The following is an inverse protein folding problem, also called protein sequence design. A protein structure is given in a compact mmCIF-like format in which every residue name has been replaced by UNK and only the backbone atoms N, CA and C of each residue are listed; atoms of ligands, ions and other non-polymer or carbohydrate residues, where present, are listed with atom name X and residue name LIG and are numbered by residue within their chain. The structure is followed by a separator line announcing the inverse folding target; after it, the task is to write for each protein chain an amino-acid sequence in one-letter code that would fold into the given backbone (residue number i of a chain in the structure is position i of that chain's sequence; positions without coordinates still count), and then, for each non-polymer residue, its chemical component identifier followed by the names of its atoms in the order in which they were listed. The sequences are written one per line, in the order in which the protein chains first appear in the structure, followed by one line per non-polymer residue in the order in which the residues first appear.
data_IF_097998204653
#
_entry.id   IF_097998204653
#
_cell.length_a   1.000
_cell.length_b   1.000
_cell.length_c   1.000
_cell.angle_alpha   90.00
_cell.angle_beta   90.00
_cell.angle_gamma   90.00
#
_symmetry.space_group_name_H-M   'P 1'
#
loop_
_entity.id
_entity.type
_entity.pdbx_description
1 polymer ?
#
# COMPACT_ATOMS: atom_id res chain seq x y z
N UNK A 1 -24.68 26.02 -18.68
CA UNK A 1 -26.28 25.80 -18.70
C UNK A 1 -27.30 26.02 -17.27
N UNK A 2 -27.89 27.10 -17.93
CA UNK A 2 -29.19 27.59 -17.47
C UNK A 2 -28.95 27.69 -15.84
N UNK A 3 -29.04 28.78 -15.31
CA UNK A 3 -30.35 29.59 -15.40
C UNK A 3 -31.96 29.28 -14.94
N UNK A 4 -32.58 29.42 -13.86
CA UNK A 4 -33.80 29.66 -13.34
C UNK A 4 -33.82 30.08 -12.03
N UNK A 5 -34.00 31.34 -11.29
CA UNK A 5 -35.17 32.25 -11.84
C UNK A 5 -36.55 31.70 -11.50
N UNK A 6 -37.25 31.71 -10.55
CA UNK A 6 -38.32 32.22 -10.22
C UNK A 6 -38.69 32.26 -8.65
N UNK A 7 -38.68 33.78 -7.75
CA UNK A 7 -39.98 34.13 -7.60
C UNK A 7 -41.58 33.63 -7.45
N UNK A 8 -41.30 34.22 -6.08
CA UNK A 8 -42.89 34.90 -5.62
C UNK A 8 -42.97 35.81 -4.63
N UNK A 9 -43.19 37.13 -5.23
CA UNK A 9 -43.84 37.94 -4.85
C UNK A 9 -45.38 37.83 -3.78
N UNK A 10 -45.55 38.52 -2.41
CA UNK A 10 -46.82 38.92 -2.20
C UNK A 10 -46.63 39.70 -0.42
N UNK A 11 -46.58 40.94 -0.19
CA UNK A 11 -47.48 41.87 0.27
C UNK A 11 -48.70 41.95 0.87
N UNK A 12 -48.70 42.79 1.98
CA UNK A 12 -49.70 43.01 2.29
C UNK A 12 -49.06 44.29 3.51
N UNK A 13 -49.45 45.38 2.89
CA UNK A 13 -49.71 46.98 3.51
C UNK A 13 -49.75 47.18 5.20
N UNK A 14 -48.87 48.41 5.35
CA UNK A 14 -49.16 49.38 6.07
C UNK A 14 -49.95 50.03 6.98
N UNK A 15 -50.51 49.49 7.86
CA UNK A 15 -52.02 50.16 9.25
C UNK A 15 -51.04 50.86 10.03
N UNK A 16 -50.96 52.54 9.78
CA UNK A 16 -50.45 53.50 10.80
C UNK A 16 -51.89 53.50 11.45
N UNK A 17 -51.67 53.14 12.63
CA UNK A 17 -52.80 53.65 14.10
C UNK A 17 -51.86 54.75 14.97
N UNK A 18 -52.22 56.13 14.92
CA UNK A 18 -51.64 57.46 15.48
C UNK A 18 -52.25 56.92 16.81
N UNK A 19 -50.88 57.54 17.76
CA UNK A 19 -51.81 57.67 18.82
C UNK A 19 -52.87 58.76 19.37
N UNK A 20 -53.41 58.47 20.57
CA UNK A 20 -53.08 59.56 21.43
C UNK A 20 -53.40 58.99 23.09
N UNK A 21 -52.56 58.64 23.70
CA UNK A 21 -52.48 59.81 25.57
C UNK A 21 -52.62 58.70 26.38
N UNK A 22 -52.15 58.57 27.13
CA UNK A 22 -52.27 58.95 28.60
C UNK A 22 -51.29 58.70 29.13
N UNK A 23 -50.91 59.88 30.70
CA UNK A 23 -49.76 59.85 31.42
C UNK A 23 -50.37 59.21 32.91
N UNK A 24 -49.27 58.29 33.29
CA UNK A 24 -50.26 57.07 34.15
C UNK A 24 -48.93 56.10 34.78
N UNK A 25 -48.27 56.72 35.81
CA UNK A 25 -47.61 56.12 36.93
C UNK A 25 -46.44 55.40 36.91
N UNK A 26 -45.49 56.44 37.49
CA UNK A 26 -44.48 55.22 37.67
C UNK A 26 -44.55 54.52 39.05
N UNK A 27 -44.95 53.14 38.81
CA UNK A 27 -44.72 51.83 40.02
C UNK A 27 -43.02 51.40 39.38
N UNK A 28 -42.36 52.06 39.86
CA UNK A 28 -40.92 51.18 40.71
C UNK A 28 -41.43 49.85 41.20
N UNK A 29 -41.70 49.08 40.20
CA UNK A 29 -41.44 47.40 40.24
C UNK A 29 -40.29 47.02 40.75
N UNK A 30 -40.13 46.74 41.80
CA UNK A 30 -38.50 46.30 42.17
C UNK A 30 -38.78 44.81 41.24
N UNK A 31 -38.37 44.73 39.92
CA UNK A 31 -38.05 43.98 39.53
C UNK A 31 -37.54 42.71 40.70
N UNK A 32 -37.44 41.64 41.24
CA UNK A 32 -36.69 40.80 41.43
C UNK A 32 -35.26 40.68 41.15
N UNK A 33 -34.20 40.22 41.41
CA UNK A 33 -32.49 40.35 40.78
C UNK A 33 -32.74 38.76 40.53
N UNK A 34 -33.63 37.88 40.67
CA UNK A 34 -32.95 36.13 41.09
C UNK A 34 -33.78 35.96 39.52
N UNK A 35 -34.66 36.45 38.85
CA UNK A 35 -35.21 35.94 37.60
C UNK A 35 -34.14 36.48 36.35
N UNK A 36 -34.00 37.59 36.37
CA UNK A 36 -32.83 38.26 35.73
C UNK A 36 -31.08 36.91 35.82
N UNK A 37 -30.88 36.37 36.82
CA UNK A 37 -30.03 35.14 36.72
C UNK A 37 -30.36 33.74 35.77
N UNK A 38 -31.32 33.78 35.82
CA UNK A 38 -31.78 32.51 34.78
C UNK A 38 -31.75 32.25 33.26
N UNK A 39 -31.90 33.92 32.70
CA UNK A 39 -31.71 34.13 31.41
C UNK A 39 -30.57 33.97 31.10
N UNK A 40 -29.71 34.73 31.51
CA UNK A 40 -27.93 35.04 31.30
C UNK A 40 -27.34 33.36 31.37
N UNK A 41 -27.77 32.48 32.32
CA UNK A 41 -27.31 31.13 32.78
C UNK A 41 -27.60 30.57 31.00
N UNK A 42 -28.79 30.21 30.73
CA UNK A 42 -29.43 29.77 29.37
C UNK A 42 -28.55 30.45 28.28
N UNK A 43 -28.29 31.69 27.96
CA UNK A 43 -27.87 32.41 26.91
C UNK A 43 -26.34 31.99 27.28
N UNK A 44 -25.63 31.69 27.87
CA UNK A 44 -24.22 31.54 28.53
C UNK A 44 -24.15 29.72 27.72
N UNK A 45 -24.81 29.13 28.13
CA UNK A 45 -24.98 27.81 27.89
C UNK A 45 -25.17 27.34 26.55
N UNK A 46 -25.79 28.46 25.73
CA UNK A 46 -26.41 28.48 24.57
C UNK A 46 -25.06 28.53 23.39
N UNK A 47 -24.21 28.67 24.05
CA UNK A 47 -23.14 29.34 23.63
C UNK A 47 -21.47 28.55 24.10
N UNK A 48 -21.76 27.76 25.08
CA UNK A 48 -20.66 27.50 25.89
C UNK A 48 -20.68 25.46 25.20
N UNK A 49 -21.85 25.36 24.20
CA UNK A 49 -22.25 23.94 24.04
C UNK A 49 -21.33 24.11 22.72
N UNK A 50 -21.96 24.50 21.38
CA UNK A 50 -21.01 25.00 20.68
C UNK A 50 -19.59 25.37 20.43
N UNK A 51 -19.29 26.06 21.35
CA UNK A 51 -17.57 26.07 21.63
C UNK A 51 -16.82 24.83 21.93
N UNK A 52 -17.37 24.06 22.98
CA UNK A 52 -16.95 22.89 23.34
C UNK A 52 -16.86 22.38 22.32
N UNK A 53 -18.11 21.82 21.53
CA UNK A 53 -18.33 20.82 20.57
C UNK A 53 -16.76 21.48 19.42
N UNK A 54 -16.53 22.47 18.86
CA UNK A 54 -15.32 22.83 18.34
C UNK A 54 -14.30 22.75 18.71
N UNK A 55 -13.85 22.68 20.15
CA UNK A 55 -12.92 22.43 20.62
C UNK A 55 -12.48 20.69 20.80
N UNK A 56 -13.66 20.09 20.90
CA UNK A 56 -13.89 18.78 21.00
C UNK A 56 -13.54 18.24 19.65
N UNK A 57 -14.03 18.75 18.47
CA UNK A 57 -14.00 18.43 17.39
C UNK A 57 -12.33 18.74 16.89
N UNK A 58 -12.43 19.81 16.65
CA UNK A 58 -10.96 20.37 16.42
C UNK A 58 -9.73 19.55 17.01
N UNK A 59 -9.70 18.99 18.43
CA UNK A 59 -9.20 17.82 19.08
C UNK A 59 -9.24 16.61 18.57
N UNK A 60 -9.91 16.24 18.48
CA UNK A 60 -10.68 14.57 18.20
C UNK A 60 -10.32 13.85 16.59
N UNK A 61 -10.66 15.29 15.89
CA UNK A 61 -10.82 14.81 14.43
C UNK A 61 -8.95 14.52 13.65
N UNK A 62 -8.38 15.71 14.18
CA UNK A 62 -7.12 15.64 13.39
C UNK A 62 -6.58 14.27 14.09
N UNK A 63 -6.98 13.85 15.81
CA UNK A 63 -5.91 12.62 15.96
C UNK A 63 -6.43 11.41 14.97
N UNK A 64 -8.02 11.50 14.82
CA UNK A 64 -8.99 10.27 14.17
C UNK A 64 -7.80 10.15 12.90
N UNK A 65 -8.07 11.46 11.65
CA UNK A 65 -7.25 11.31 10.78
C UNK A 65 -6.04 11.25 10.62
N UNK A 66 -5.27 11.82 11.76
CA UNK A 66 -3.20 10.97 11.71
C UNK A 66 -3.31 9.59 12.08
N UNK A 67 -4.20 8.94 12.71
CA UNK A 67 -4.28 7.48 13.37
C UNK A 67 -5.13 6.43 11.80
N UNK A 68 -5.78 7.31 11.06
CA UNK A 68 -6.17 6.56 9.54
C UNK A 68 -4.95 6.56 8.76
N UNK A 69 -4.55 7.92 8.34
CA UNK A 69 -3.36 8.03 7.59
C UNK A 69 -2.11 7.42 7.93
N UNK A 70 -2.13 6.97 9.48
CA UNK A 70 -0.76 6.35 9.66
C UNK A 70 -0.95 4.66 9.25
N UNK A 71 -1.96 4.35 9.19
CA UNK A 71 -2.34 2.78 8.53
C UNK A 71 -2.22 2.80 7.44
N UNK A 72 -2.85 3.60 6.57
CA UNK A 72 -3.09 3.70 4.79
C UNK A 72 -1.65 3.91 4.34
N UNK A 73 -0.90 4.55 4.91
CA UNK A 73 0.85 4.83 4.65
C UNK A 73 1.41 3.89 4.83
N UNK A 74 1.46 3.12 6.11
CA UNK A 74 2.34 1.72 6.16
C UNK A 74 1.97 0.52 5.55
N UNK A 75 0.06 0.90 5.59
CA UNK A 75 0.07 -0.88 4.37
C UNK A 75 0.86 -0.11 2.93
N UNK A 76 0.52 1.27 2.35
CA UNK A 76 1.30 1.26 1.30
C UNK A 76 2.66 0.76 1.14
N UNK A 77 3.46 1.55 2.43
CA UNK A 77 4.92 1.42 2.22
C UNK A 77 5.07 -0.37 2.16
N UNK A 78 4.22 -1.22 3.12
CA UNK A 78 5.17 -2.70 3.20
C UNK A 78 4.26 -3.02 1.68
N UNK A 79 3.61 -2.91 1.12
CA UNK A 79 3.34 -3.46 -0.20
C UNK A 79 3.74 -2.63 -1.59
N UNK A 80 4.35 -1.79 -1.20
CA UNK A 80 5.48 -1.32 -2.00
C UNK A 80 7.20 -2.20 -2.24
N UNK A 81 7.24 -2.04 -0.54
CA UNK A 81 8.33 -2.98 -0.51
C UNK A 81 8.61 -4.52 -0.72
N UNK A 82 6.78 -5.20 -0.59
CA UNK A 82 6.89 -6.13 -1.18
C UNK A 82 7.06 -6.22 -2.84
N UNK A 83 6.54 -5.44 -3.38
CA UNK A 83 6.70 -4.96 -4.85
C UNK A 83 8.39 -5.62 -5.41
N UNK A 84 8.80 -4.83 -5.01
CA UNK A 84 10.30 -4.50 -4.88
C UNK A 84 11.15 -5.64 -4.47
N UNK A 85 10.40 -6.16 -3.62
CA UNK A 85 11.11 -7.56 -3.41
C UNK A 85 11.27 -8.70 -4.16
N UNK A 86 9.79 -8.53 -4.82
CA UNK A 86 9.60 -9.32 -6.14
C UNK A 86 10.40 -9.28 -7.18
N UNK A 87 10.65 -8.07 -7.76
CA UNK A 87 11.48 -7.85 -8.79
C UNK A 87 13.47 -7.92 -8.05
N UNK A 88 13.64 -7.72 -7.19
CA UNK A 88 14.92 -8.27 -6.08
C UNK A 88 14.78 -9.71 -6.41
N UNK A 89 14.29 -10.16 -6.00
CA UNK A 89 13.76 -12.43 -6.41
C UNK A 89 14.06 -12.47 -7.63
N UNK A 90 13.66 -12.09 -8.74
CA UNK A 90 13.39 -12.15 -10.17
C UNK A 90 14.74 -12.30 -10.26
N UNK A 91 15.09 -10.44 -9.97
CA UNK A 91 16.92 -10.25 -10.52
C UNK A 91 17.79 -10.99 -9.94
N UNK A 92 17.96 -11.38 -8.64
CA UNK A 92 18.43 -12.86 -8.11
C UNK A 92 18.40 -14.13 -9.20
N UNK A 93 17.19 -14.88 -9.06
CA UNK A 93 17.51 -15.49 -10.35
C UNK A 93 17.84 -15.64 -11.35
N UNK A 94 17.94 -14.13 -12.42
CA UNK A 94 18.53 -14.05 -12.98
C UNK A 94 20.30 -14.22 -13.08
N UNK A 95 20.13 -13.09 -11.88
CA UNK A 95 21.80 -13.62 -11.90
C UNK A 95 22.09 -15.06 -11.72
N UNK A 96 21.98 -15.48 -10.84
CA UNK A 96 22.30 -17.24 -10.68
C UNK A 96 21.50 -17.77 -11.91
N UNK A 97 21.38 -17.72 -13.31
CA UNK A 97 21.22 -18.18 -14.48
C UNK A 97 22.36 -17.31 -15.42
N UNK A 98 22.91 -16.44 -15.16
CA UNK A 98 24.08 -15.62 -15.63
C UNK A 98 25.60 -16.09 -14.85
N UNK A 99 25.41 -16.01 -13.97
CA UNK A 99 26.49 -16.66 -13.63
C UNK A 99 26.82 -18.11 -13.77
N UNK A 100 26.02 -19.03 -13.67
CA UNK A 100 26.22 -20.33 -14.55
C UNK A 100 26.88 -20.54 -15.83
N UNK A 101 25.55 -19.85 -16.69
CA UNK A 101 25.83 -19.30 -17.89
C UNK A 101 27.73 -18.81 -18.11
N UNK A 102 27.60 -17.96 -17.27
CA UNK A 102 29.25 -17.44 -17.29
C UNK A 102 30.06 -18.51 -17.08
N UNK A 103 29.94 -19.32 -15.92
CA UNK A 103 31.32 -20.54 -15.17
C UNK A 103 30.97 -21.18 -16.74
N UNK A 104 30.28 -21.68 -16.75
CA UNK A 104 29.90 -22.83 -18.43
C UNK A 104 30.86 -22.42 -19.33
N UNK A 105 30.67 -21.05 -20.17
CA UNK A 105 31.63 -20.97 -21.12
C UNK A 105 33.18 -20.26 -20.91
N UNK A 106 33.20 -20.17 -19.61
CA UNK A 106 34.78 -19.24 -19.49
C UNK A 106 35.56 -20.20 -18.58
N UNK A 107 34.28 -21.19 -17.57
CA UNK A 107 35.51 -21.88 -16.76
C UNK A 107 36.22 -20.91 -15.34
N UNK A 108 35.52 -20.44 -15.04
CA UNK A 108 36.26 -18.94 -13.85
C UNK A 108 35.11 -19.27 -12.91
N UNK A 109 35.91 -19.76 -11.73
CA UNK A 109 35.54 -19.86 -10.81
C UNK A 109 35.15 -18.90 -9.50
N UNK A 110 35.60 -17.16 -10.52
CA UNK A 110 34.54 -16.13 -9.57
C UNK A 110 32.86 -16.22 -9.94
N UNK A 111 32.49 -16.38 -11.01
CA UNK A 111 31.27 -16.82 -11.36
C UNK A 111 30.55 -18.01 -10.88
N UNK A 112 30.98 -19.36 -10.46
CA UNK A 112 30.43 -19.71 -9.91
C UNK A 112 30.35 -19.58 -8.01
N UNK A 113 31.04 -18.45 -7.56
CA UNK A 113 31.28 -17.94 -6.20
C UNK A 113 30.10 -16.77 -6.14
N UNK A 114 29.90 -16.15 -7.19
CA UNK A 114 28.78 -15.50 -7.43
C UNK A 114 27.33 -15.98 -7.58
N UNK A 115 26.99 -17.42 -8.27
CA UNK A 115 26.21 -17.93 -8.34
C UNK A 115 25.86 -18.37 -6.97
N UNK A 116 26.59 -18.62 -5.98
CA UNK A 116 26.59 -19.46 -4.61
C UNK A 116 25.58 -18.03 -3.85
N UNK A 117 26.31 -16.32 -4.35
CA UNK A 117 25.82 -15.04 -3.52
C UNK A 117 24.28 -14.81 -4.04
N UNK A 118 24.26 -15.22 -5.22
CA UNK A 118 23.01 -14.83 -5.59
C UNK A 118 21.95 -15.77 -5.37
N UNK A 119 22.27 -17.00 -5.03
CA UNK A 119 21.23 -18.50 -4.59
C UNK A 119 21.17 -17.86 -3.14
N UNK A 120 22.03 -17.41 -2.36
CA UNK A 120 21.33 -16.99 -1.37
C UNK A 120 20.81 -15.57 -1.06
N UNK A 121 21.01 -14.63 -1.96
CA UNK A 121 20.36 -13.30 -2.20
C UNK A 121 18.65 -13.75 -2.39
N UNK A 122 18.34 -15.17 -3.34
CA UNK A 122 17.81 -15.44 -3.60
C UNK A 122 16.72 -15.87 -2.29
N UNK A 123 17.28 -17.06 -2.12
CA UNK A 123 16.77 -17.89 -1.03
C UNK A 123 15.76 -16.84 0.61
N UNK A 124 16.96 -15.33 0.44
CA UNK A 124 16.71 -14.56 1.80
C UNK A 124 15.10 -14.01 1.53
N UNK A 125 15.50 -13.18 0.14
CA UNK A 125 14.30 -12.41 -0.32
C UNK A 125 12.90 -13.45 -0.22
N UNK A 126 12.85 -14.76 -0.76
CA UNK A 126 11.75 -15.72 -0.73
C UNK A 126 11.53 -15.57 0.72
N UNK A 127 12.37 -16.08 1.73
CA UNK A 127 11.62 -16.18 3.21
C UNK A 127 11.29 -14.99 3.59
N UNK A 128 11.69 -13.46 2.97
CA UNK A 128 11.04 -12.08 3.76
C UNK A 128 9.86 -12.47 2.77
N UNK A 129 10.10 -12.33 1.89
CA UNK A 129 8.22 -12.57 1.33
C UNK A 129 7.17 -13.17 1.68
N UNK A 130 7.67 -14.45 2.00
CA UNK A 130 7.21 -15.58 2.75
C UNK A 130 6.53 -15.00 4.21
N UNK A 131 7.23 -14.55 4.53
CA UNK A 131 6.51 -14.05 6.04
C UNK A 131 5.88 -12.73 5.77
N UNK A 132 5.58 -11.87 5.03
CA UNK A 132 4.81 -10.80 4.80
C UNK A 132 3.39 -11.65 4.15
N UNK A 133 3.40 -12.31 3.07
CA UNK A 133 2.55 -13.20 2.70
C UNK A 133 1.77 -14.01 3.99
N UNK A 134 2.49 -14.79 5.15
CA UNK A 134 2.06 -15.26 6.09
C UNK A 134 0.94 -14.34 6.74
N UNK A 135 1.92 -13.23 7.25
CA UNK A 135 1.41 -12.03 8.30
C UNK A 135 -0.05 -11.57 7.12
N UNK A 136 -0.23 -11.06 6.09
CA UNK A 136 -1.16 -10.94 5.53
C UNK A 136 -2.42 -11.69 5.29
N UNK A 137 -2.05 -13.11 5.34
CA UNK A 137 -2.76 -14.00 5.09
C UNK A 137 -3.86 -14.35 3.47
N UNK A 138 -2.58 -13.53 2.55
CA UNK A 138 -2.95 -13.50 1.20
C UNK A 138 -2.46 -14.60 0.47
N UNK A 139 -3.67 -15.83 0.40
CA UNK A 139 -4.01 -17.21 -0.37
C UNK A 139 -3.23 -16.97 -1.69
N UNK A 140 -3.52 -15.50 -2.87
CA UNK A 140 -3.11 -15.54 -3.74
C UNK A 140 -1.81 -15.24 -4.33
N UNK A 141 -1.11 -14.16 -3.23
CA UNK A 141 0.17 -14.23 -3.00
C UNK A 141 0.78 -15.54 -2.73
N UNK A 142 1.02 -15.94 -1.88
CA UNK A 142 1.62 -17.28 -1.54
C UNK A 142 1.25 -18.19 -2.61
N UNK A 143 0.19 -18.68 -3.39
CA UNK A 143 0.69 -19.11 -4.69
C UNK A 143 1.28 -19.23 -5.17
N UNK A 144 1.33 -17.82 -6.03
CA UNK A 144 2.34 -17.39 -6.94
C UNK A 144 3.64 -17.50 -6.71
N UNK A 145 4.20 -16.63 -4.99
CA UNK A 145 5.46 -17.36 -4.52
C UNK A 145 5.89 -18.68 -4.55
N UNK A 146 4.94 -19.59 -4.22
CA UNK A 146 5.18 -20.71 -4.43
C UNK A 146 5.70 -21.48 -5.81
N UNK A 147 4.50 -21.00 -6.18
CA UNK A 147 5.05 -21.34 -8.11
C UNK A 147 6.37 -20.98 -8.80
N UNK A 148 6.86 -19.58 -8.42
CA UNK A 148 8.03 -19.18 -8.66
C UNK A 148 8.88 -20.26 -8.13
N UNK A 149 9.42 -19.95 -6.78
CA UNK A 149 9.95 -21.01 -5.77
C UNK A 149 10.42 -22.24 -6.47
N UNK A 150 9.20 -23.28 -6.39
CA UNK A 150 8.86 -24.26 -7.02
C UNK A 150 9.48 -24.55 -8.63
N UNK A 151 9.59 -23.36 -9.12
CA UNK A 151 10.04 -23.59 -10.74
C UNK A 151 11.27 -23.05 -10.37
N UNK A 152 12.14 -22.01 -9.90
CA UNK A 152 13.23 -21.53 -9.88
C UNK A 152 13.96 -23.03 -9.13
N UNK A 153 13.66 -23.70 -8.16
CA UNK A 153 14.19 -25.25 -7.47
C UNK A 153 14.07 -26.08 -8.64
N UNK A 154 13.15 -26.21 -9.19
CA UNK A 154 13.40 -27.12 -10.54
C UNK A 154 14.16 -26.94 -11.29
N UNK A 155 14.54 -26.17 -11.72
CA UNK A 155 15.27 -25.66 -13.26
C UNK A 155 16.71 -25.78 -11.60
N UNK A 156 16.86 -25.02 -10.78
CA UNK A 156 18.27 -25.31 -10.39
C UNK A 156 18.61 -27.06 -10.18
N UNK A 157 17.86 -27.97 -9.98
CA UNK A 157 17.79 -29.10 -9.45
C UNK A 157 18.08 -29.84 -11.07
N UNK A 158 17.32 -29.64 -12.22
CA UNK A 158 17.02 -30.17 -13.53
C UNK A 158 18.25 -29.46 -13.95
N UNK A 159 18.64 -28.54 -14.07
CA UNK A 159 19.98 -28.06 -15.23
C UNK A 159 20.90 -27.66 -13.97
N UNK A 160 20.92 -26.48 -13.05
CA UNK A 160 22.03 -26.01 -12.45
C UNK A 160 22.95 -26.87 -12.18
N UNK A 161 22.56 -27.75 -11.23
CA UNK A 161 23.13 -28.92 -10.44
C UNK A 161 24.04 -29.63 -11.38
N UNK A 162 23.34 -30.47 -11.92
CA UNK A 162 24.11 -31.47 -13.31
C UNK A 162 25.28 -30.88 -14.15
N UNK A 163 24.84 -29.32 -14.48
CA UNK A 163 26.13 -28.80 -15.57
C UNK A 163 27.60 -28.36 -14.55
N UNK A 164 27.15 -27.72 -13.16
CA UNK A 164 27.74 -27.81 -12.09
C UNK A 164 28.69 -29.12 -12.10
N UNK A 165 28.16 -30.08 -11.85
CA UNK A 165 28.88 -31.54 -11.68
C UNK A 165 29.40 -32.24 -12.59
N UNK A 166 29.15 -31.64 -14.16
CA UNK A 166 29.52 -32.16 -15.75
C UNK A 166 31.10 -31.14 -15.67
N UNK A 167 30.62 -29.99 -15.03
CA UNK A 167 32.16 -29.48 -15.09
C UNK A 167 33.51 -29.34 -14.07
N UNK A 168 33.39 -29.97 -13.04
CA UNK A 168 33.60 -30.91 -11.82
C UNK A 168 34.42 -31.86 -12.89
N UNK A 169 33.96 -32.59 -13.54
CA UNK A 169 34.48 -33.93 -13.42
C UNK A 169 35.28 -33.68 -14.83
N UNK A 170 35.52 -32.58 -15.34
CA UNK A 170 36.05 -31.71 -16.61
C UNK A 170 35.86 -32.14 -18.10
N UNK A 171 34.51 -32.51 -17.97
CA UNK A 171 33.67 -32.94 -19.20
C UNK A 171 33.71 -31.84 -19.65
N UNK A 172 33.24 -30.52 -19.73
CA UNK A 172 32.50 -29.56 -20.37
C UNK A 172 34.18 -28.54 -20.70
N UNK A 173 35.30 -29.05 -19.56
CA UNK A 173 36.76 -28.38 -20.12
C UNK A 173 37.13 -28.90 -21.41
N UNK A 174 37.13 -29.37 -21.69
CA UNK A 174 37.41 -30.30 -23.06
C UNK A 174 37.24 -30.37 -24.46
N UNK A 175 36.02 -29.59 -24.37
CA UNK A 175 35.51 -29.37 -25.39
C UNK A 175 34.48 -27.57 -25.47
N UNK A 176 34.66 -26.92 -26.43
CA UNK A 176 33.85 -25.46 -26.35
C UNK A 176 32.46 -25.87 -27.25
N UNK A 177 32.36 -26.52 -28.01
CA UNK A 177 31.11 -27.02 -28.27
C UNK A 177 29.71 -27.90 -27.07
N UNK A 178 30.78 -28.39 -26.28
CA UNK A 178 29.88 -29.25 -25.16
C UNK A 178 29.53 -28.12 -24.12
N UNK A 179 30.57 -26.86 -23.63
CA UNK A 179 30.35 -25.60 -22.98
C UNK A 179 29.05 -25.17 -23.40
N UNK A 180 29.43 -24.62 -24.73
CA UNK A 180 28.02 -23.98 -25.28
C UNK A 180 26.81 -24.09 -25.60
N UNK A 181 26.82 -26.14 -25.52
CA UNK A 181 25.53 -26.59 -25.58
C UNK A 181 24.83 -26.81 -24.22
N UNK A 182 25.47 -27.23 -23.01
CA UNK A 182 25.61 -26.67 -21.64
C UNK A 182 24.88 -25.50 -20.91
N UNK A 183 25.39 -24.36 -21.64
CA UNK A 183 24.74 -23.19 -21.65
C UNK A 183 23.43 -23.02 -21.99
N UNK A 184 23.33 -23.01 -23.18
CA UNK A 184 21.79 -23.25 -24.19
C UNK A 184 21.43 -24.26 -23.12
N UNK A 185 20.99 -24.87 -22.86
CA UNK A 185 20.45 -26.14 -22.20
C UNK A 185 20.46 -25.40 -21.00
N UNK A 186 20.82 -24.98 -20.45
CA UNK A 186 20.69 -24.00 -18.76
C UNK A 186 19.51 -22.47 -19.35
N UNK A 187 19.69 -21.87 -20.04
CA UNK A 187 18.85 -20.56 -20.58
C UNK A 187 17.70 -21.94 -21.07
N UNK A 188 17.57 -22.33 -21.56
CA UNK A 188 15.83 -23.49 -22.31
C UNK A 188 15.27 -23.86 -21.03
N UNK A 189 16.06 -24.10 -19.65
CA UNK A 189 15.56 -24.60 -19.52
C UNK A 189 14.98 -23.09 -17.58
N UNK A 190 15.46 -22.49 -18.12
CA UNK A 190 15.28 -20.97 -17.24
C UNK A 190 14.12 -20.68 -17.81
N UNK A 191 13.29 -20.94 -18.73
CA UNK A 191 12.40 -19.76 -19.19
C UNK A 191 10.86 -19.87 -18.87
N UNK A 192 10.94 -21.26 -17.63
CA UNK A 192 9.89 -21.26 -17.05
C UNK A 192 9.84 -20.38 -15.92
N UNK A 193 11.23 -20.54 -14.98
CA UNK A 193 11.91 -19.31 -13.90
C UNK A 193 11.57 -17.93 -14.02
N UNK A 194 11.57 -17.80 -15.32
CA UNK A 194 11.53 -16.28 -16.22
C UNK A 194 9.76 -16.12 -16.18
N UNK A 195 8.75 -16.67 -16.80
CA UNK A 195 7.56 -17.06 -17.38
C UNK A 195 6.51 -16.72 -15.09
N UNK A 196 7.06 -17.56 -14.20
CA UNK A 196 6.75 -17.53 -13.10
C UNK A 196 7.04 -16.27 -12.22
N UNK A 197 7.78 -15.54 -12.09
CA UNK A 197 8.67 -14.59 -12.36
C UNK A 197 7.65 -13.24 -12.49
N UNK A 198 7.57 -13.36 -13.49
CA UNK A 198 7.01 -11.98 -14.08
C UNK A 198 5.45 -11.89 -13.45
N UNK A 199 4.87 -13.18 -13.79
CA UNK A 199 3.50 -13.64 -12.85
C UNK A 199 3.37 -12.90 -11.52
N UNK A 200 4.83 -13.28 -10.61
CA UNK A 200 4.36 -13.19 -9.06
C UNK A 200 4.72 -11.28 -9.08
N UNK A 201 5.51 -11.15 -10.08
CA UNK A 201 5.75 -9.39 -9.92
C UNK A 201 4.65 -8.72 -10.20
N UNK A 202 3.35 -9.29 -11.01
CA UNK A 202 2.27 -9.00 -12.00
C UNK A 202 1.19 -9.21 -10.62
N UNK A 203 1.21 -9.76 -9.91
CA UNK A 203 0.32 -10.41 -8.71
C UNK A 203 0.44 -9.21 -8.04
N UNK A 204 1.75 -8.78 -7.60
CA UNK A 204 2.15 -7.82 -6.63
C UNK A 204 1.73 -6.80 -6.72
N UNK A 205 2.18 -6.11 -8.28
CA UNK A 205 1.74 -5.01 -7.83
C UNK A 205 0.37 -4.94 -8.66
N UNK A 206 -0.18 -5.56 -8.96
CA UNK A 206 -2.39 -5.94 -8.64
C UNK A 206 -2.82 -5.61 -7.50
N UNK A 207 -1.93 -6.26 -6.53
CA UNK A 207 -2.02 -6.29 -5.29
C UNK A 207 -1.67 -4.62 -4.40
N UNK A 208 -0.99 -4.32 -4.64
CA UNK A 208 -0.50 -2.81 -4.11
C UNK A 208 -1.11 -2.20 -5.06
N UNK A 209 -1.73 -2.15 -6.21
CA UNK A 209 -3.13 -1.31 -6.95
C UNK A 209 -4.25 -1.29 -6.43
N UNK A 210 -4.82 -2.90 -5.63
CA UNK A 210 -5.68 -2.99 -5.15
C UNK A 210 -5.61 -2.39 -3.68
N UNK A 211 -4.55 -2.40 -3.00
CA UNK A 211 -4.35 -1.84 -1.68
C UNK A 211 -4.67 -0.03 -1.21
N UNK A 212 -4.19 1.04 -2.85
CA UNK A 212 -3.98 2.17 -2.83
C UNK A 212 -5.78 2.37 -3.49
N UNK A 213 -6.66 1.40 -4.12
CA UNK A 213 -8.21 1.92 -4.25
C UNK A 213 -9.03 1.75 -2.96
N UNK A 214 -8.49 0.27 -2.06
CA UNK A 214 -9.09 0.38 -0.63
C UNK A 214 -9.01 1.95 -0.15
N UNK A 215 -7.89 2.37 -0.21
CA UNK A 215 -7.24 3.51 0.38
C UNK A 215 -8.32 4.78 0.10
N UNK A 216 -8.53 4.80 -1.01
CA UNK A 216 -8.89 5.81 -1.86
C UNK A 216 -10.95 5.81 -1.55
N UNK A 217 -11.60 4.59 -1.36
CA UNK A 217 -12.84 4.77 -0.94
C UNK A 217 -12.93 4.71 -0.23
N UNK A 218 -12.21 4.37 1.28
CA UNK A 218 -12.41 4.83 2.69
C UNK A 218 -12.35 6.75 3.17
N UNK A 219 -11.87 7.32 1.55
CA UNK A 219 -11.90 8.31 2.38
C UNK A 219 -13.47 9.34 1.47
#
# INVERSE_FOLDING_TARGET
MNTEQASKEAGEVPEVNDDPSLPGKATSARQSPLRSRRIAVRIFIGYLLPLLFFLIAGLVLPYLLTSALGRVVRDYAETASFVDNAYALRRSATDSKNELRGFLLYNDLSFRQQFGRSRGEYRQRFRGMQDFVNSKQNNTLDAQLNIADGTYRRWYTKFATPEFAAADRALLLRSPTVSLAAANRSENGFRGVNTSMNRLVAVAEAYREQQLRRARVSE
#
